data_IF_441186979487
#
_entry.id   IF_441186979487
#
_cell.length_a   1.000
_cell.length_b   1.000
_cell.length_c   1.000
_cell.angle_alpha   90.00
_cell.angle_beta   90.00
_cell.angle_gamma   90.00
#
_symmetry.space_group_name_H-M   'P 1'
#
loop_
_entity.id
_entity.type
_entity.pdbx_description
1 polymer ?
#
# COMPACT_ATOMS: atom_id res chain seq x y z
N UNK A 1 -35.72 2.03 -44.79
CA UNK A 1 -33.98 3.07 -44.60
C UNK A 1 -33.64 2.80 -43.03
N UNK A 2 -32.70 1.73 -42.88
CA UNK A 2 -32.78 1.38 -40.99
C UNK A 2 -31.58 2.12 -40.56
N UNK A 3 -32.02 2.92 -39.36
CA UNK A 3 -31.02 3.71 -38.62
C UNK A 3 -29.78 3.37 -38.07
N UNK A 4 -28.90 3.18 -38.75
CA UNK A 4 -27.20 3.34 -37.81
C UNK A 4 -27.09 3.55 -36.82
N UNK A 5 -26.81 2.86 -35.84
CA UNK A 5 -26.47 2.96 -34.24
C UNK A 5 -24.71 2.80 -34.24
N UNK A 6 -24.25 3.98 -34.45
CA UNK A 6 -22.85 3.96 -33.72
C UNK A 6 -22.86 3.50 -32.50
N UNK A 7 -22.15 2.64 -32.05
CA UNK A 7 -21.89 2.05 -30.75
C UNK A 7 -20.67 1.83 -30.36
N UNK A 8 -20.50 2.94 -29.00
CA UNK A 8 -18.91 2.87 -28.44
C UNK A 8 -19.05 1.62 -27.43
N UNK A 9 -18.14 1.29 -27.74
CA UNK A 9 -17.61 0.37 -26.49
C UNK A 9 -17.63 0.88 -25.28
N UNK A 10 -18.20 0.77 -24.13
CA UNK A 10 -17.98 1.10 -23.13
C UNK A 10 -17.34 0.50 -22.56
N UNK A 11 -16.06 0.68 -22.03
CA UNK A 11 -15.38 0.14 -21.28
C UNK A 11 -15.50 0.53 -19.55
N UNK A 12 -15.86 0.23 -18.69
CA UNK A 12 -16.52 0.36 -17.30
C UNK A 12 -15.95 1.24 -16.68
N UNK A 13 -16.04 2.40 -16.68
CA UNK A 13 -15.65 3.82 -15.63
C UNK A 13 -17.17 4.28 -15.50
N UNK A 14 -17.85 3.97 -14.55
CA UNK A 14 -19.24 4.58 -13.99
C UNK A 14 -19.04 5.89 -13.69
N UNK A 15 -19.62 7.12 -14.13
CA UNK A 15 -19.33 8.27 -13.50
C UNK A 15 -20.93 8.11 -12.83
N UNK A 16 -21.12 9.64 -12.23
CA UNK A 16 -22.05 10.13 -11.60
C UNK A 16 -22.42 10.06 -9.72
N UNK A 17 -22.90 10.49 -8.66
CA UNK A 17 -23.27 12.33 -9.03
C UNK A 17 -23.21 12.65 -7.18
N UNK A 18 -23.68 13.66 -6.73
CA UNK A 18 -24.11 14.75 -5.77
C UNK A 18 -23.38 15.13 -4.50
N UNK A 19 -23.20 16.70 -4.71
CA UNK A 19 -23.46 17.26 -3.49
C UNK A 19 -22.92 17.30 -1.99
N UNK A 20 -21.57 18.46 -1.90
CA UNK A 20 -21.31 18.90 -0.72
C UNK A 20 -20.62 18.79 0.72
N UNK A 21 -20.30 19.70 1.61
CA UNK A 21 -19.88 21.14 1.16
C UNK A 21 -18.12 21.06 1.81
N UNK A 22 -17.34 21.63 0.78
CA UNK A 22 -16.57 23.19 0.95
C UNK A 22 -15.93 23.44 2.55
N UNK A 23 -14.65 22.33 3.08
CA UNK A 23 -14.21 23.44 4.08
C UNK A 23 -12.41 23.15 3.99
N UNK A 24 -11.88 22.44 3.07
CA UNK A 24 -10.57 21.48 3.36
C UNK A 24 -9.55 21.87 2.20
N UNK A 25 -10.35 22.87 1.35
CA UNK A 25 -8.93 23.40 0.27
C UNK A 25 -7.89 24.28 0.08
N UNK A 26 -7.62 24.91 1.46
CA UNK A 26 -6.50 26.05 2.01
C UNK A 26 -5.73 24.97 2.49
N UNK A 27 -5.93 23.88 2.99
CA UNK A 27 -4.31 22.93 3.30
C UNK A 27 -3.84 21.65 2.29
N UNK A 28 -4.76 21.74 1.25
CA UNK A 28 -4.24 20.86 0.02
C UNK A 28 -3.22 21.65 -0.84
N UNK A 29 -3.40 22.92 -1.02
CA UNK A 29 -1.95 23.13 -2.04
C UNK A 29 -0.95 22.71 -1.35
N UNK A 30 -0.16 22.70 -0.63
CA UNK A 30 0.94 22.44 -0.34
C UNK A 30 1.27 21.30 -0.33
N UNK A 31 0.12 20.18 0.09
CA UNK A 31 0.35 19.07 0.26
C UNK A 31 0.81 18.02 -1.09
N UNK A 32 -0.22 19.38 -2.23
CA UNK A 32 0.17 18.71 -3.47
C UNK A 32 1.39 18.90 -4.50
N UNK A 33 1.72 20.22 -3.93
CA UNK A 33 3.07 20.88 -4.45
C UNK A 33 4.26 19.96 -3.80
N UNK A 34 4.14 19.51 -2.36
CA UNK A 34 4.91 18.23 -1.84
C UNK A 34 4.77 16.79 -2.90
N UNK A 35 3.80 16.19 -3.36
CA UNK A 35 3.72 15.40 -3.92
C UNK A 35 4.41 15.63 -5.35
N UNK A 36 4.17 17.15 -5.83
CA UNK A 36 4.46 16.98 -7.36
C UNK A 36 6.58 17.19 -7.51
N UNK A 37 6.96 18.03 -6.19
CA UNK A 37 8.42 17.76 -6.20
C UNK A 37 9.03 16.09 -5.54
N UNK A 38 8.28 15.34 -5.47
CA UNK A 38 8.36 13.79 -5.30
C UNK A 38 8.59 13.10 -6.89
N UNK A 39 8.41 13.67 -7.61
CA UNK A 39 8.50 13.41 -9.41
C UNK A 39 9.80 14.33 -9.93
N UNK A 40 11.03 15.22 -9.48
CA UNK A 40 12.17 15.53 -9.36
C UNK A 40 12.03 16.69 -10.55
N UNK A 41 12.90 17.64 -10.77
CA UNK A 41 12.95 18.97 -11.58
C UNK A 41 12.66 18.26 -12.89
N UNK A 42 11.12 18.99 -13.30
CA UNK A 42 10.67 18.86 -14.63
C UNK A 42 11.56 19.28 -15.68
N UNK A 43 12.24 18.58 -16.53
CA UNK A 43 13.18 18.57 -17.86
C UNK A 43 12.40 19.57 -18.36
N UNK A 44 13.21 20.82 -18.91
CA UNK A 44 12.02 21.54 -19.68
C UNK A 44 12.21 21.01 -21.24
N UNK A 45 12.91 20.04 -21.55
CA UNK A 45 12.63 19.56 -23.05
C UNK A 45 11.36 18.32 -23.04
N UNK A 46 10.47 18.41 -21.84
CA UNK A 46 9.46 17.71 -21.97
C UNK A 46 8.50 18.73 -22.03
N UNK A 47 8.75 20.07 -21.97
CA UNK A 47 7.75 21.32 -22.01
C UNK A 47 7.41 21.27 -23.06
N UNK A 48 8.33 21.25 -24.32
CA UNK A 48 8.07 21.60 -25.51
C UNK A 48 6.94 20.83 -26.39
N UNK A 49 6.47 19.74 -25.65
CA UNK A 49 5.60 18.88 -26.42
C UNK A 49 3.72 19.75 -25.56
N UNK A 50 2.91 19.82 -26.56
CA UNK A 50 1.75 20.74 -26.34
C UNK A 50 0.66 20.00 -25.44
N UNK A 51 1.26 20.08 -23.77
CA UNK A 51 0.67 19.86 -22.76
C UNK A 51 0.37 21.62 -21.76
N UNK A 52 -0.64 21.68 -22.18
CA UNK A 52 -0.90 23.37 -21.17
C UNK A 52 -0.34 23.52 -20.11
N UNK A 53 -0.24 24.66 -19.11
CA UNK A 53 0.45 24.62 -18.13
C UNK A 53 -0.46 24.20 -17.06
N UNK A 54 -0.81 23.32 -17.11
CA UNK A 54 -1.25 22.22 -15.62
C UNK A 54 -0.59 20.43 -16.15
N UNK A 55 0.36 20.62 -16.94
CA UNK A 55 1.43 19.34 -17.15
C UNK A 55 1.16 18.00 -16.32
N UNK A 56 0.98 18.15 -15.20
CA UNK A 56 0.71 16.77 -14.49
C UNK A 56 -0.89 16.38 -14.32
N UNK A 57 -1.81 17.45 -13.70
CA UNK A 57 -3.53 17.72 -13.36
C UNK A 57 -4.26 17.10 -14.49
N UNK A 58 -4.00 16.73 -15.90
CA UNK A 58 -4.55 15.82 -16.60
C UNK A 58 -4.69 14.43 -17.16
N UNK A 59 -3.75 13.59 -16.01
CA UNK A 59 -3.37 12.33 -16.01
C UNK A 59 -4.44 11.83 -14.62
N UNK A 60 -4.94 12.39 -14.24
CA UNK A 60 -6.38 12.06 -12.96
C UNK A 60 -7.56 12.49 -13.81
N UNK A 61 -8.20 11.56 -13.87
CA UNK A 61 -9.91 12.17 -14.01
C UNK A 61 -9.86 13.21 -12.57
N UNK A 62 -10.37 14.60 -13.08
CA UNK A 62 -10.55 15.85 -12.54
C UNK A 62 -11.75 15.20 -12.26
N UNK A 63 -12.47 15.21 -11.02
CA UNK A 63 -13.68 14.78 -10.57
C UNK A 63 -14.62 16.58 -10.46
N UNK A 64 -15.43 16.83 -10.89
CA UNK A 64 -16.07 18.66 -10.32
C UNK A 64 -17.12 18.24 -9.87
N UNK A 65 -17.53 19.02 -9.04
CA UNK A 65 -18.81 19.33 -8.30
C UNK A 65 -20.09 20.19 -9.40
N UNK A 66 -21.19 19.84 -8.66
CA UNK A 66 -22.23 20.76 -9.51
C UNK A 66 -22.12 22.44 -9.74
N UNK A 67 -21.22 22.76 -9.38
CA UNK A 67 -20.62 24.38 -9.76
C UNK A 67 -19.47 24.30 -10.38
N UNK A 68 -18.82 23.29 -10.86
CA UNK A 68 -17.55 23.24 -11.69
C UNK A 68 -16.26 22.94 -11.47
N UNK A 69 -16.65 23.17 -9.76
CA UNK A 69 -14.99 23.12 -9.01
C UNK A 69 -14.53 21.51 -8.83
N UNK A 70 -13.22 21.17 -8.59
CA UNK A 70 -12.18 20.03 -8.74
C UNK A 70 -12.70 19.46 -7.74
N UNK A 71 -12.59 18.18 -7.51
CA UNK A 71 -13.14 17.15 -6.34
C UNK A 71 -11.35 16.39 -6.39
N UNK A 72 -10.66 16.19 -5.18
CA UNK A 72 -9.96 15.49 -5.10
C UNK A 72 -10.18 14.35 -3.89
N UNK A 73 -9.57 12.69 -3.79
CA UNK A 73 -10.63 11.92 -3.09
C UNK A 73 -9.71 10.80 -2.54
N UNK A 74 -9.60 9.88 -3.61
CA UNK A 74 -9.13 8.58 -3.92
C UNK A 74 -7.34 8.46 -3.23
N UNK A 75 -6.51 9.31 -3.97
CA UNK A 75 -5.24 9.49 -4.32
C UNK A 75 -4.65 10.10 -3.08
N UNK A 76 -5.90 10.97 -2.60
CA UNK A 76 -5.44 12.34 -1.49
C UNK A 76 -5.77 11.01 -0.07
N UNK A 77 -6.81 10.40 0.01
CA UNK A 77 -7.60 9.46 1.15
C UNK A 77 -5.64 8.66 0.96
N UNK A 78 -5.33 7.79 -0.06
CA UNK A 78 -4.65 6.82 -0.23
C UNK A 78 -3.30 7.50 0.44
N UNK A 79 -2.60 8.87 -0.40
CA UNK A 79 -1.29 9.17 0.33
C UNK A 79 -1.31 9.87 1.60
N UNK A 80 -2.25 10.33 2.20
CA UNK A 80 -2.42 10.55 3.69
C UNK A 80 -2.78 9.37 4.61
N UNK A 81 -3.32 8.26 4.15
CA UNK A 81 -3.32 6.79 4.99
C UNK A 81 -1.56 6.48 4.98
N UNK A 82 -0.92 6.19 3.79
CA UNK A 82 0.56 5.87 3.58
C UNK A 82 1.35 7.19 4.25
N UNK A 83 0.77 8.00 4.14
CA UNK A 83 2.17 9.41 4.82
C UNK A 83 1.76 9.29 6.39
N UNK A 84 0.74 9.30 7.01
CA UNK A 84 0.49 8.58 8.45
C UNK A 84 1.20 7.59 9.29
N UNK A 85 1.14 6.27 8.40
CA UNK A 85 1.75 5.22 8.68
C UNK A 85 2.51 5.47 8.85
N UNK A 86 3.59 5.76 7.71
CA UNK A 86 4.96 6.24 7.62
C UNK A 86 5.77 7.26 8.87
N UNK A 87 4.81 8.40 8.88
CA UNK A 87 5.00 9.02 10.32
C UNK A 87 4.72 8.84 11.03
N UNK A 88 4.00 7.51 11.63
CA UNK A 88 3.48 6.72 12.70
C UNK A 88 2.57 7.95 13.59
N UNK A 89 1.72 8.54 12.87
CA UNK A 89 0.98 9.81 13.55
C UNK A 89 -0.31 9.76 13.30
N UNK A 90 -1.14 9.69 13.83
CA UNK A 90 -2.79 9.80 14.11
C UNK A 90 -3.27 10.66 13.01
N UNK A 91 -4.14 10.22 11.77
CA UNK A 91 -4.80 10.73 11.24
C UNK A 91 -6.23 10.95 11.01
N UNK A 92 -6.80 12.25 10.53
CA UNK A 92 -8.82 12.83 10.54
C UNK A 92 -9.02 11.46 10.11
N UNK A 93 -8.33 11.46 8.78
CA UNK A 93 -9.35 10.09 8.08
C UNK A 93 -9.75 9.07 8.61
N UNK A 94 -9.45 8.17 10.18
CA UNK A 94 -9.93 7.41 10.69
C UNK A 94 -10.84 7.48 11.56
N UNK A 95 -11.32 8.83 11.73
CA UNK A 95 -12.95 9.60 12.35
C UNK A 95 -14.10 8.49 11.65
N UNK A 96 -15.29 8.26 12.01
CA UNK A 96 -15.94 7.65 11.34
C UNK A 96 -16.77 8.38 10.28
N UNK A 97 -16.78 9.69 10.46
CA UNK A 97 -17.42 10.46 9.62
C UNK A 97 -17.13 10.54 8.39
N UNK A 98 -15.33 9.91 8.38
CA UNK A 98 -14.68 9.92 7.03
C UNK A 98 -14.69 8.76 6.21
N UNK A 99 -15.04 7.68 7.50
CA UNK A 99 -15.49 6.12 6.85
C UNK A 99 -16.67 6.09 6.16
N UNK A 100 -17.66 6.52 7.02
CA UNK A 100 -19.24 6.48 6.60
C UNK A 100 -19.60 7.23 5.82
N UNK A 101 -19.58 8.93 5.87
CA UNK A 101 -20.21 9.61 5.22
C UNK A 101 -19.99 9.85 3.66
N UNK A 102 -18.53 9.48 3.49
CA UNK A 102 -18.74 9.69 1.38
C UNK A 102 -18.87 8.79 1.52
N UNK A 103 -19.38 7.23 1.34
CA UNK A 103 -20.30 6.48 0.76
C UNK A 103 -21.48 5.79 1.44
N UNK A 104 -21.62 6.57 2.21
CA UNK A 104 -23.38 6.77 2.19
C UNK A 104 -24.52 6.60 1.30
N UNK A 105 -23.70 7.55 0.14
CA UNK A 105 -24.30 7.08 -1.20
C UNK A 105 -23.85 6.16 -2.37
N UNK A 106 -22.64 6.11 -2.09
CA UNK A 106 -22.02 5.21 -2.83
C UNK A 106 -20.75 4.09 -2.04
N UNK A 107 -20.84 2.93 -3.13
CA UNK A 107 -19.70 1.86 -2.50
C UNK A 107 -18.89 2.13 -2.53
N UNK A 108 -17.72 1.98 -1.55
CA UNK A 108 -16.19 2.25 -1.65
C UNK A 108 -15.51 1.58 -2.89
N UNK A 109 -14.44 2.11 -3.27
CA UNK A 109 -14.01 1.24 -4.69
C UNK A 109 -12.85 0.02 -3.41
N UNK A 110 -12.24 -0.73 -4.49
CA UNK A 110 -11.49 -1.74 -4.05
C UNK A 110 -10.43 -1.64 -2.73
N UNK A 111 -9.73 -0.50 -3.26
CA UNK A 111 -8.94 0.43 -2.61
C UNK A 111 -8.89 1.07 -1.22
N UNK A 112 -10.08 1.27 -1.43
CA UNK A 112 -10.76 2.69 -0.78
C UNK A 112 -11.28 1.77 0.78
N UNK A 113 -12.20 0.68 0.43
CA UNK A 113 -12.54 -0.59 1.04
C UNK A 113 -11.07 -1.28 2.19
N UNK A 114 -10.29 -1.07 1.04
CA UNK A 114 -8.99 -1.78 2.44
C UNK A 114 -8.45 -0.58 3.01
N UNK A 115 -8.13 0.75 2.45
CA UNK A 115 -7.70 1.61 3.26
C UNK A 115 -8.39 2.25 4.55
N UNK A 116 -10.08 1.85 4.46
CA UNK A 116 -10.77 1.90 5.67
C UNK A 116 -10.18 1.01 6.63
N UNK A 117 -10.23 -0.16 6.38
CA UNK A 117 -9.51 -1.40 7.48
C UNK A 117 -8.66 -1.09 8.01
N UNK A 118 -7.45 -0.26 7.58
CA UNK A 118 -6.09 -0.14 7.75
C UNK A 118 -6.16 1.34 8.54
N UNK A 119 -7.02 2.22 8.06
CA UNK A 119 -7.05 3.92 8.54
C UNK A 119 -6.49 3.92 9.64
N UNK A 120 -7.23 3.32 11.15
CA UNK A 120 -6.72 3.16 12.37
C UNK A 120 -4.96 2.60 13.19
N UNK A 121 -4.44 2.05 11.67
CA UNK A 121 -2.77 1.57 12.21
C UNK A 121 -1.77 2.77 12.52
N UNK A 122 -2.50 4.39 11.85
CA UNK A 122 -1.24 5.07 12.48
C UNK A 122 -1.26 5.31 13.44
N UNK A 123 -2.82 5.69 14.31
CA UNK A 123 -2.94 5.79 15.91
C UNK A 123 -1.77 4.37 16.36
N UNK A 124 -2.67 3.21 16.10
CA UNK A 124 -2.21 2.16 16.73
C UNK A 124 -0.33 2.11 17.00
N UNK A 125 0.11 2.82 15.89
CA UNK A 125 1.82 2.39 15.61
C UNK A 125 2.36 3.93 16.34
N UNK A 126 1.67 5.14 16.68
CA UNK A 126 1.98 6.06 17.54
C UNK A 126 1.70 5.91 19.07
N UNK A 127 0.60 5.05 19.62
CA UNK A 127 0.31 4.50 20.87
C UNK A 127 1.61 3.42 20.92
N UNK A 128 1.87 2.66 19.90
CA UNK A 128 2.53 1.58 20.36
C UNK A 128 4.37 2.19 20.75
N UNK A 129 4.48 2.86 20.09
CA UNK A 129 5.98 4.14 20.41
C UNK A 129 6.15 4.13 21.90
N UNK A 130 4.92 4.64 22.23
CA UNK A 130 4.23 5.51 23.60
C UNK A 130 5.06 4.35 24.43
N UNK A 131 3.67 3.55 24.35
CA UNK A 131 3.77 2.44 25.31
C UNK A 131 5.09 1.54 25.77
N UNK A 132 5.97 1.05 24.45
CA UNK A 132 7.16 0.98 24.38
C UNK A 132 8.38 1.95 24.99
N UNK A 133 8.30 2.99 25.00
CA UNK A 133 8.81 4.49 25.59
C UNK A 133 8.95 4.57 26.95
N UNK A 134 8.14 4.07 27.36
CA UNK A 134 7.05 4.29 28.46
C UNK A 134 7.58 2.74 29.52
N UNK A 135 7.43 1.72 28.62
CA UNK A 135 8.12 0.44 29.63
C UNK A 135 9.83 0.48 29.69
N UNK A 136 10.37 1.04 28.92
CA UNK A 136 11.54 1.40 29.23
C UNK A 136 11.83 2.34 30.59
N UNK A 137 10.85 2.94 30.82
CA UNK A 137 10.98 3.85 32.24
C UNK A 137 10.11 3.47 32.89
N UNK A 138 9.98 2.20 32.93
CA UNK A 138 8.92 1.18 34.63
C UNK A 138 7.48 1.72 34.61
N UNK A 139 7.11 2.38 33.91
CA UNK A 139 5.50 2.63 34.25
C UNK A 139 4.52 1.54 33.61
N UNK A 140 3.54 0.72 34.25
CA UNK A 140 2.92 -0.08 34.06
C UNK A 140 1.64 0.37 33.29
N UNK A 141 1.32 0.41 32.01
CA UNK A 141 0.03 0.80 31.63
C UNK A 141 -0.70 -0.89 30.85
N UNK A 142 -1.76 -0.42 30.42
CA UNK A 142 -2.47 -1.64 29.56
C UNK A 142 -1.68 -2.29 28.46
N UNK A 143 -0.27 -3.20 28.76
CA UNK A 143 0.28 -3.77 27.90
C UNK A 143 -0.10 -4.34 26.69
N UNK A 144 -1.25 -5.38 26.88
CA UNK A 144 -2.03 -6.32 26.60
C UNK A 144 -2.84 -5.98 25.17
N UNK A 145 -3.12 -4.31 25.37
CA UNK A 145 -4.29 -3.58 24.85
C UNK A 145 -3.98 -3.43 23.22
N UNK A 146 -2.57 -3.01 23.10
CA UNK A 146 -1.65 -2.48 21.34
C UNK A 146 -1.68 -3.92 20.63
N UNK A 147 -0.65 -5.11 21.90
CA UNK A 147 -0.78 -6.23 20.35
C UNK A 147 -2.27 -6.58 19.81
N UNK A 148 -3.40 -6.83 21.02
CA UNK A 148 -4.98 -7.09 20.58
C UNK A 148 -5.16 -6.26 19.67
N UNK A 149 -5.37 -4.96 19.68
CA UNK A 149 -5.40 -4.02 18.51
C UNK A 149 -4.72 -4.29 17.04
N UNK A 150 -3.75 -4.71 17.30
CA UNK A 150 -2.88 -4.83 15.47
C UNK A 150 -3.39 -6.27 15.28
N UNK A 151 -3.93 -7.72 16.47
CA UNK A 151 -4.85 -8.90 15.87
C UNK A 151 -6.05 -8.72 15.32
N UNK A 152 -6.85 -8.01 15.76
CA UNK A 152 -8.11 -7.07 15.38
C UNK A 152 -7.99 -6.34 13.79
N UNK A 153 -7.02 -5.71 13.38
CA UNK A 153 -6.71 -5.43 12.76
C UNK A 153 -6.47 -6.50 11.47
N UNK A 154 -5.39 -7.27 11.76
CA UNK A 154 -5.38 -8.77 11.31
C UNK A 154 -6.39 -9.67 10.56
N UNK A 155 -7.42 -9.69 11.35
CA UNK A 155 -8.17 -10.25 11.26
C UNK A 155 -9.51 -9.77 10.57
N UNK A 156 -9.48 -8.22 10.45
CA UNK A 156 -10.53 -8.06 9.74
C UNK A 156 -9.87 -7.44 8.32
N UNK A 157 -8.39 -7.72 8.17
CA UNK A 157 -8.02 -7.65 6.72
C UNK A 157 -8.30 -9.15 5.88
N UNK A 158 -8.34 -10.05 7.01
CA UNK A 158 -8.70 -11.73 6.49
C UNK A 158 -9.68 -11.65 6.20
N UNK A 159 -10.67 -11.37 6.82
CA UNK A 159 -12.41 -11.39 6.66
C UNK A 159 -12.31 -10.45 5.40
N UNK A 160 -11.64 -9.58 4.90
CA UNK A 160 -11.30 -8.62 3.66
C UNK A 160 -11.06 -9.30 2.63
N UNK A 161 -10.37 -10.32 2.86
CA UNK A 161 -9.58 -11.08 1.24
C UNK A 161 -10.51 -12.06 1.16
N UNK A 162 -11.00 -12.75 2.49
CA UNK A 162 -12.24 -13.57 2.53
C UNK A 162 -13.68 -13.37 1.34
N UNK A 163 -13.93 -11.86 1.97
CA UNK A 163 -15.01 -11.77 1.08
C UNK A 163 -14.23 -11.66 -0.49
N UNK A 164 -13.40 -11.12 -1.20
CA UNK A 164 -13.15 -11.11 -2.01
C UNK A 164 -12.84 -12.42 -3.21
N UNK A 165 -12.59 -13.34 -2.29
CA UNK A 165 -12.15 -14.70 -2.51
C UNK A 165 -13.45 -15.15 -2.98
N UNK A 166 -14.38 -15.19 -2.51
CA UNK A 166 -16.23 -15.68 -2.47
C UNK A 166 -16.60 -15.60 -4.03
N UNK A 167 -15.95 -14.14 -5.21
CA UNK A 167 -16.46 -14.21 -6.18
C UNK A 167 -15.82 -15.72 -7.32
N UNK A 168 -16.65 -15.37 -7.99
CA UNK A 168 -16.76 -16.72 -9.40
C UNK A 168 -15.31 -16.44 -9.36
N UNK A 169 -14.67 -15.10 -9.89
CA UNK A 169 -13.04 -15.61 -10.59
C UNK A 169 -12.16 -15.04 -9.65
N UNK A 170 -10.89 -15.89 -10.05
CA UNK A 170 -9.92 -15.77 -9.21
C UNK A 170 -9.28 -14.12 -8.92
N UNK A 171 -8.95 -14.16 -7.56
CA UNK A 171 -8.55 -12.37 -7.53
C UNK A 171 -7.14 -12.32 -8.00
N UNK A 172 -6.10 -13.00 -8.08
CA UNK A 172 -4.82 -13.34 -8.56
C UNK A 172 -4.58 -14.88 -9.21
N UNK A 173 -3.91 -14.99 -10.09
CA UNK A 173 -3.14 -16.55 -10.48
C UNK A 173 -1.71 -16.67 -10.90
N UNK A 174 -1.02 -17.81 -10.69
CA UNK A 174 0.46 -17.79 -11.04
C UNK A 174 0.52 -18.03 -12.98
N UNK A 175 1.11 -17.24 -13.25
CA UNK A 175 1.75 -17.07 -14.41
C UNK A 175 2.71 -18.00 -14.71
N UNK A 176 3.06 -18.82 -15.56
CA UNK A 176 4.47 -19.52 -15.85
C UNK A 176 5.38 -18.78 -16.98
N UNK A 177 4.86 -17.29 -17.13
CA UNK A 177 5.98 -16.58 -17.84
C UNK A 177 6.89 -16.52 -16.35
N UNK A 178 8.33 -16.38 -16.99
CA UNK A 178 9.77 -16.82 -15.98
C UNK A 178 10.33 -15.42 -16.64
N UNK A 179 10.87 -14.50 -16.14
CA UNK A 179 11.59 -12.88 -16.03
C UNK A 179 12.72 -13.32 -16.62
N UNK A 180 13.20 -12.97 -17.99
CA UNK A 180 14.72 -13.56 -18.25
C UNK A 180 15.78 -12.96 -17.30
N UNK A 181 15.52 -12.22 -16.00
CA UNK A 181 16.01 -11.68 -15.14
C UNK A 181 16.06 -12.51 -13.80
N UNK A 182 15.78 -13.73 -13.70
CA UNK A 182 15.80 -15.00 -13.00
C UNK A 182 16.15 -16.12 -13.75
N UNK A 183 16.64 -16.13 -15.17
CA UNK A 183 17.07 -17.40 -16.01
C UNK A 183 18.60 -17.26 -15.69
N UNK A 184 18.99 -16.49 -14.71
CA UNK A 184 20.60 -16.74 -14.76
C UNK A 184 21.09 -17.21 -13.20
N UNK A 185 20.18 -17.23 -11.97
CA UNK A 185 20.48 -17.86 -10.91
C UNK A 185 19.94 -19.32 -10.83
N UNK A 186 20.75 -20.33 -10.71
CA UNK A 186 20.94 -21.84 -10.48
C UNK A 186 20.57 -22.01 -8.81
N UNK A 187 19.34 -22.22 -9.06
CA UNK A 187 19.14 -23.53 -7.76
C UNK A 187 17.72 -23.91 -8.17
N UNK A 188 17.30 -25.69 -8.21
CA UNK A 188 15.67 -25.99 -8.21
C UNK A 188 14.87 -25.39 -7.59
N UNK A 189 14.70 -23.72 -6.91
CA UNK A 189 13.31 -23.77 -6.25
C UNK A 189 12.87 -21.92 -7.09
N UNK A 190 14.06 -21.84 -8.09
CA UNK A 190 13.40 -20.18 -8.64
C UNK A 190 12.67 -19.99 -9.54
N UNK A 191 11.83 -21.18 -9.92
CA UNK A 191 10.38 -21.46 -10.61
C UNK A 191 9.53 -20.64 -10.47
N UNK A 192 9.77 -19.77 -9.42
CA UNK A 192 8.10 -19.13 -9.01
C UNK A 192 7.32 -18.54 -9.21
N UNK A 193 6.12 -18.79 -10.23
CA UNK A 193 5.49 -18.41 -11.29
C UNK A 193 4.79 -16.87 -10.57
N UNK A 194 5.36 -15.88 -11.64
CA UNK A 194 4.91 -14.52 -11.15
C UNK A 194 3.01 -14.32 -10.77
N UNK A 195 2.74 -13.22 -10.40
CA UNK A 195 1.31 -12.63 -10.39
C UNK A 195 0.78 -12.49 -10.99
N UNK A 196 -0.52 -13.00 -11.66
CA UNK A 196 -1.75 -12.04 -12.76
C UNK A 196 -2.53 -11.31 -12.06
N UNK A 197 -3.23 -10.59 -12.54
CA UNK A 197 -4.26 -10.28 -11.99
C UNK A 197 -5.46 -9.88 -13.14
N UNK A 198 -6.92 -9.81 -12.54
CA UNK A 198 -7.85 -9.63 -13.38
C UNK A 198 -7.62 -7.88 -13.71
N UNK A 199 -6.77 -7.18 -13.12
CA UNK A 199 -6.47 -5.30 -13.56
C UNK A 199 -5.77 -4.78 -12.32
N UNK A 200 -5.09 -3.31 -12.81
CA UNK A 200 -4.65 -3.02 -11.84
C UNK A 200 -4.75 -2.81 -10.50
N UNK A 201 -6.41 -2.09 -10.44
CA UNK A 201 -7.22 -2.47 -8.98
C UNK A 201 -6.69 -3.48 -8.36
N UNK A 202 -6.75 -4.56 -8.47
CA UNK A 202 -7.07 -5.84 -8.00
C UNK A 202 -5.73 -6.28 -7.46
N UNK A 203 -4.47 -5.94 -8.47
CA UNK A 203 -2.58 -5.91 -8.38
C UNK A 203 -2.74 -5.18 -7.28
N UNK A 204 -2.94 -3.55 -7.11
CA UNK A 204 -2.42 -2.99 -6.03
C UNK A 204 -3.00 -3.32 -5.09
N UNK A 205 -4.42 -3.50 -4.90
CA UNK A 205 -5.15 -3.96 -3.87
C UNK A 205 -4.37 -5.19 -2.96
N UNK A 206 -3.96 -5.95 -3.66
CA UNK A 206 -3.21 -7.12 -2.63
C UNK A 206 -1.83 -6.85 -2.37
N UNK A 207 -1.17 -6.27 -3.40
CA UNK A 207 0.14 -5.76 -2.74
C UNK A 207 -0.43 -4.62 -1.40
N UNK A 208 -0.92 -4.17 -1.44
CA UNK A 208 -1.11 -2.66 -0.45
C UNK A 208 -1.48 -4.12 1.30
N UNK A 209 -2.15 -5.15 0.77
CA UNK A 209 -3.26 -5.97 2.00
C UNK A 209 -1.76 -6.23 2.33
N UNK A 210 -0.69 -7.15 1.83
CA UNK A 210 0.16 -7.81 1.95
C UNK A 210 1.13 -7.04 2.62
N UNK A 211 1.62 -5.49 2.17
CA UNK A 211 2.00 -4.47 3.16
C UNK A 211 1.16 -4.09 4.60
N UNK A 212 0.24 -4.01 4.64
CA UNK A 212 0.07 -3.80 5.88
C UNK A 212 -0.50 -5.04 7.03
N UNK A 213 -0.40 -6.22 5.94
CA UNK A 213 -0.28 -6.99 6.98
C UNK A 213 1.51 -7.31 7.66
N UNK A 214 2.38 -7.12 6.92
CA UNK A 214 3.63 -6.90 7.30
C UNK A 214 3.52 -6.09 8.97
N UNK A 215 3.00 -4.66 8.34
CA UNK A 215 3.11 -3.71 9.26
C UNK A 215 2.69 -4.30 10.61
N UNK A 216 1.11 -4.92 10.79
CA UNK A 216 0.84 -5.05 11.37
C UNK A 216 1.82 -6.83 12.46
N UNK A 217 2.66 -7.11 11.60
CA UNK A 217 2.94 -8.20 12.10
C UNK A 217 3.95 -8.40 12.84
N UNK A 218 5.14 -7.02 12.03
CA UNK A 218 6.23 -6.65 12.42
C UNK A 218 6.32 -5.88 13.96
N UNK A 219 5.19 -5.24 14.13
CA UNK A 219 4.74 -4.59 15.27
C UNK A 219 4.23 -5.48 16.29
N UNK A 220 3.97 -7.05 16.33
CA UNK A 220 3.55 -7.71 17.00
C UNK A 220 4.66 -8.62 17.54
N UNK A 221 5.69 -8.54 16.99
CA UNK A 221 7.26 -9.07 16.57
C UNK A 221 8.33 -8.26 17.34
N UNK A 222 8.40 -7.06 17.44
CA UNK A 222 8.83 -5.91 18.33
C UNK A 222 7.62 -5.96 19.44
N UNK A 223 6.85 -6.73 19.94
CA UNK A 223 6.30 -6.41 21.24
C UNK A 223 6.61 -7.69 21.84
N UNK A 224 6.86 -9.29 21.13
CA UNK A 224 6.99 -10.31 21.46
C UNK A 224 8.82 -10.34 22.05
N UNK A 225 9.53 -9.79 21.09
CA UNK A 225 11.43 -9.19 21.13
C UNK A 225 10.90 -8.67 22.66
N UNK A 226 10.36 -7.91 23.21
CA UNK A 226 11.00 -6.49 24.04
C UNK A 226 10.37 -7.55 25.40
N UNK A 227 9.03 -8.50 25.11
CA UNK A 227 8.64 -9.07 26.49
C UNK A 227 9.30 -10.59 26.87
N UNK A 228 10.14 -11.32 25.69
CA UNK A 228 10.57 -12.59 25.63
C UNK A 228 12.17 -11.65 26.44
N UNK A 229 12.34 -10.46 26.03
CA UNK A 229 13.86 -10.01 26.80
C UNK A 229 13.74 -9.90 28.19
N UNK A 230 12.69 -9.69 28.77
CA UNK A 230 12.26 -9.86 30.12
C UNK A 230 11.50 -10.73 31.25
N UNK A 231 12.24 -11.40 31.97
CA UNK A 231 11.66 -12.68 32.48
C UNK A 231 9.65 -12.69 33.05
N UNK A 232 8.97 -12.90 31.85
CA UNK A 232 7.59 -12.44 32.18
C UNK A 232 6.69 -13.80 31.14
N UNK A 233 5.81 -14.20 31.50
CA UNK A 233 5.14 -15.52 31.04
C UNK A 233 4.48 -14.91 29.61
N UNK A 234 4.33 -15.90 28.61
CA UNK A 234 3.50 -15.42 28.12
C UNK A 234 2.29 -15.09 27.83
N UNK A 235 2.17 -13.92 27.26
CA UNK A 235 1.18 -13.34 26.84
C UNK A 235 -0.36 -14.11 26.36
N UNK A 236 -1.27 -14.78 27.64
CA UNK A 236 -2.53 -15.69 27.10
C UNK A 236 -2.85 -14.98 25.94
N UNK A 237 -2.76 -14.72 24.73
CA UNK A 237 -3.57 -14.04 23.82
C UNK A 237 -4.25 -15.65 23.78
N UNK A 238 -5.81 -15.46 23.86
CA UNK A 238 -6.83 -16.78 23.62
C UNK A 238 -7.01 -16.77 22.01
N UNK A 239 -6.19 -16.64 21.13
CA UNK A 239 -5.87 -16.61 19.75
C UNK A 239 -4.95 -17.80 19.67
N UNK A 240 -4.91 -18.98 18.56
CA UNK A 240 -3.70 -19.61 18.24
C UNK A 240 -2.62 -18.79 18.47
N UNK A 241 -1.72 -19.43 19.05
CA UNK A 241 -0.42 -18.86 19.43
C UNK A 241 0.59 -18.54 17.90
N UNK A 242 0.24 -17.29 17.57
CA UNK A 242 1.82 -16.87 16.77
C UNK A 242 2.48 -16.57 17.50
N UNK A 243 3.88 -17.95 17.34
CA UNK A 243 5.30 -17.97 17.68
C UNK A 243 5.96 -16.82 16.73
N UNK A 244 6.77 -16.43 17.18
CA UNK A 244 8.08 -15.34 16.65
C UNK A 244 8.47 -16.08 15.15
N UNK A 245 8.67 -17.31 15.00
CA UNK A 245 8.67 -18.18 13.71
C UNK A 245 7.84 -17.95 12.78
N UNK A 246 6.56 -18.20 13.14
CA UNK A 246 5.15 -18.06 12.39
C UNK A 246 5.39 -16.91 12.15
N UNK A 247 5.11 -16.08 12.77
CA UNK A 247 5.36 -14.31 12.28
C UNK A 247 6.18 -13.68 11.04
N UNK A 248 7.77 -14.56 11.56
CA UNK A 248 8.31 -14.03 10.48
C UNK A 248 8.24 -14.60 9.46
N UNK A 249 7.56 -16.14 9.38
CA UNK A 249 7.30 -16.93 7.85
C UNK A 249 6.20 -16.36 7.23
N UNK A 250 5.17 -15.79 7.90
CA UNK A 250 4.36 -15.22 7.19
C UNK A 250 4.45 -13.66 6.71
N UNK A 251 5.61 -12.70 7.24
CA UNK A 251 6.10 -11.82 6.79
C UNK A 251 6.86 -12.17 5.46
N UNK A 252 7.91 -13.06 5.62
CA UNK A 252 8.52 -13.56 4.16
C UNK A 252 7.44 -14.24 2.90
N UNK A 253 6.20 -14.52 3.66
CA UNK A 253 5.82 -15.41 2.64
C UNK A 253 4.73 -13.93 1.59
N UNK A 254 4.38 -12.46 2.72
CA UNK A 254 4.02 -11.39 2.20
C UNK A 254 4.99 -10.98 1.48
N UNK A 255 6.33 -10.51 1.78
CA UNK A 255 7.18 -10.10 0.88
C UNK A 255 7.52 -10.49 -0.14
N UNK A 256 7.45 -11.77 -0.35
CA UNK A 256 7.45 -12.84 -1.51
C UNK A 256 6.16 -12.33 -2.68
N UNK A 257 5.32 -12.30 -2.07
CA UNK A 257 3.92 -12.79 -2.91
C UNK A 257 3.81 -10.95 -3.36
N UNK A 258 4.37 -9.68 -2.52
CA UNK A 258 5.14 -8.54 -2.88
C UNK A 258 5.60 -8.27 -4.54
N UNK A 259 6.58 -9.05 -4.11
CA UNK A 259 7.92 -9.47 -5.28
C UNK A 259 7.58 -9.96 -6.90
N UNK A 260 6.67 -10.98 -6.42
CA UNK A 260 6.35 -11.79 -7.58
C UNK A 260 5.11 -10.67 -8.08
N UNK A 261 4.73 -9.88 -7.43
CA UNK A 261 3.75 -9.00 -8.48
C UNK A 261 4.33 -7.84 -8.97
N UNK A 262 5.44 -7.94 -8.82
CA UNK A 262 6.16 -6.52 -9.84
C UNK A 262 6.33 -6.46 -11.01
N UNK A 263 6.50 -7.83 -11.86
CA UNK A 263 6.11 -7.88 -13.07
C UNK A 263 5.13 -7.53 -13.99
N UNK A 264 3.87 -7.71 -13.36
CA UNK A 264 2.55 -7.47 -13.80
C UNK A 264 2.14 -5.62 -13.62
N UNK A 265 2.69 -5.15 -12.49
CA UNK A 265 2.19 -3.81 -11.90
C UNK A 265 3.32 -2.73 -12.68
N UNK A 266 4.82 -3.27 -13.48
CA UNK A 266 5.53 -2.49 -14.43
C UNK A 266 5.41 -2.62 -15.74
N UNK A 267 4.01 -3.06 -16.27
CA UNK A 267 4.09 -3.55 -17.95
C UNK A 267 3.45 -2.06 -18.12
N UNK A 268 3.43 -1.47 -19.96
CA UNK A 268 3.73 -0.96 -19.94
C UNK A 268 2.20 -0.24 -20.19
N UNK A 269 1.60 -1.27 -20.09
CA UNK A 269 -0.18 -0.94 -20.34
C UNK A 269 -0.75 -0.25 -18.65
N UNK A 270 -0.07 -0.15 -17.75
CA UNK A 270 -0.14 -0.16 -16.32
C UNK A 270 0.10 1.38 -16.84
N UNK A 271 1.19 2.32 -17.54
CA UNK A 271 1.42 3.52 -17.44
C UNK A 271 1.92 4.18 -16.05
N UNK A 272 2.03 5.29 -15.95
CA UNK A 272 2.37 5.39 -14.34
C UNK A 272 1.60 5.08 -13.26
N UNK A 273 0.64 4.70 -13.27
CA UNK A 273 -0.19 4.25 -12.11
C UNK A 273 0.46 2.96 -11.45
N UNK A 274 0.92 1.64 -12.25
CA UNK A 274 1.31 0.83 -12.37
C UNK A 274 2.32 0.67 -11.32
N UNK A 275 3.65 1.51 -11.91
CA UNK A 275 5.12 1.79 -11.34
C UNK A 275 5.14 2.75 -10.06
N UNK A 276 3.90 3.82 -9.86
CA UNK A 276 3.82 4.67 -8.77
C UNK A 276 3.56 4.04 -7.97
N UNK A 277 2.68 3.15 -7.45
CA UNK A 277 1.93 2.54 -6.13
C UNK A 277 2.79 1.24 -6.03
N UNK A 278 3.52 0.52 -6.34
CA UNK A 278 4.55 -0.06 -5.98
C UNK A 278 5.57 0.42 -4.63
N UNK A 279 5.88 1.26 -4.69
CA UNK A 279 6.98 1.99 -4.03
C UNK A 279 6.99 1.92 -2.82
N UNK A 280 5.31 2.00 -2.00
CA UNK A 280 5.11 1.74 -0.64
C UNK A 280 5.15 0.21 -0.16
N UNK A 281 4.62 -1.03 -1.12
CA UNK A 281 4.67 -2.44 -1.08
C UNK A 281 5.89 -2.40 -1.65
N UNK A 282 7.21 -2.23 -2.21
CA UNK A 282 8.22 -2.85 -2.31
C UNK A 282 8.97 -2.19 -1.14
N UNK A 283 8.77 -0.63 -0.40
CA UNK A 283 9.44 -0.86 0.87
C UNK A 283 9.46 -1.38 1.75
N UNK A 284 8.21 -2.25 2.21
CA UNK A 284 7.52 -3.03 3.68
C UNK A 284 8.20 -4.24 2.80
N UNK A 285 8.72 -4.95 1.42
CA UNK A 285 9.41 -5.81 1.56
C UNK A 285 10.85 -5.94 1.61
N UNK A 286 11.37 -4.91 0.87
CA UNK A 286 13.24 -4.92 0.97
C UNK A 286 13.05 -4.81 2.44
N UNK A 287 12.44 -3.76 3.49
CA UNK A 287 12.71 -4.06 4.56
C UNK A 287 12.33 -5.74 5.76
N UNK A 288 11.54 -6.53 4.94
CA UNK A 288 11.64 -7.65 5.75
C UNK A 288 12.97 -8.79 5.18
N UNK A 289 13.13 -8.54 3.95
CA UNK A 289 14.46 -9.45 3.30
C UNK A 289 15.66 -8.84 4.25
N UNK A 290 15.97 -7.48 4.12
CA UNK A 290 17.07 -7.07 5.06
C UNK A 290 17.27 -7.10 6.16
N UNK A 291 15.95 -7.71 6.72
CA UNK A 291 15.86 -7.82 8.22
C UNK A 291 16.18 -9.43 8.52
N UNK A 292 16.25 -10.40 7.68
CA UNK A 292 16.23 -11.58 7.41
C UNK A 292 17.70 -11.98 7.43
N UNK A 293 18.77 -11.03 7.25
CA UNK A 293 20.59 -11.36 7.42
C UNK A 293 20.45 -12.25 5.99
N UNK A 294 21.66 -12.32 5.93
CA UNK A 294 22.42 -13.39 4.22
C UNK A 294 21.52 -14.45 3.14
N UNK A 295 20.68 -14.61 4.44
CA UNK A 295 20.04 -16.00 4.01
C UNK A 295 18.94 -15.06 2.71
N UNK A 296 18.79 -14.19 2.11
CA UNK A 296 17.65 -13.40 1.24
C UNK A 296 18.26 -12.48 0.35
N UNK A 297 19.93 -12.90 0.22
CA UNK A 297 20.33 -12.03 -0.66
C UNK A 297 20.09 -11.86 -2.30
N UNK A 298 19.39 -13.19 -2.81
CA UNK A 298 18.76 -12.84 -4.35
C UNK A 298 17.45 -12.14 -3.91
N UNK A 299 16.84 -12.09 -3.73
CA UNK A 299 15.55 -11.48 -3.17
C UNK A 299 15.50 -9.93 -3.13
N UNK A 300 16.77 -9.71 -2.04
CA UNK A 300 17.02 -8.54 -2.11
C UNK A 300 17.70 -7.49 -3.33
N UNK A 301 18.70 -8.87 -4.15
CA UNK A 301 18.82 -8.27 -5.15
C UNK A 301 18.01 -8.24 -6.16
N UNK A 302 17.06 -9.03 -6.46
CA UNK A 302 15.64 -8.89 -7.17
C UNK A 302 14.75 -7.81 -6.94
N UNK A 303 14.40 -7.07 -5.82
CA UNK A 303 13.79 -5.75 -5.78
C UNK A 303 14.72 -4.92 -5.77
N UNK A 304 15.85 -4.38 -5.70
CA UNK A 304 17.20 -3.87 -6.20
C UNK A 304 16.55 -3.25 -7.72
N UNK A 305 16.83 -4.72 -8.63
CA UNK A 305 16.54 -4.52 -9.99
C UNK A 305 15.43 -3.62 -10.42
N UNK A 306 14.41 -4.58 -9.83
CA UNK A 306 13.17 -4.07 -9.70
C UNK A 306 13.12 -2.16 -9.51
N UNK A 307 13.35 -1.87 -8.52
CA UNK A 307 13.82 -0.39 -8.17
C UNK A 307 14.51 0.67 -9.25
N UNK A 308 15.57 -0.25 -10.12
CA UNK A 308 16.32 0.04 -11.11
C UNK A 308 15.36 0.52 -11.96
N UNK A 309 14.24 -0.47 -12.29
CA UNK A 309 13.55 -0.17 -13.34
C UNK A 309 12.68 0.79 -13.28
N UNK A 310 12.13 0.89 -11.84
CA UNK A 310 11.29 2.11 -11.41
C UNK A 310 11.86 3.63 -11.74
N UNK A 311 13.47 3.76 -11.44
CA UNK A 311 13.87 4.70 -11.97
C UNK A 311 14.33 4.86 -13.03
N UNK A 312 14.58 3.79 -14.40
CA UNK A 312 15.05 3.93 -15.79
C UNK A 312 13.05 4.90 -16.16
N UNK A 313 12.02 4.02 -15.61
CA UNK A 313 10.83 4.58 -16.03
C UNK A 313 10.25 6.47 -15.49
N UNK A 314 11.46 6.70 -14.99
CA UNK A 314 11.21 8.61 -14.92
C UNK A 314 10.78 8.17 -13.04
N UNK A 315 10.69 7.15 -12.43
CA UNK A 315 10.22 7.80 -10.92
C UNK A 315 11.54 7.46 -10.29
N UNK A 316 12.31 9.11 -10.56
CA UNK A 316 13.65 9.24 -9.83
C UNK A 316 13.71 8.88 -8.28
N UNK A 317 12.55 9.34 -7.42
CA UNK A 317 13.06 9.30 -6.37
C UNK A 317 12.15 8.02 -5.57
N UNK A 318 12.14 7.09 -6.64
CA UNK A 318 12.28 5.51 -6.17
C UNK A 318 13.06 5.07 -5.50
N UNK A 319 14.46 4.75 -5.74
CA UNK A 319 15.51 4.23 -4.68
C UNK A 319 15.55 4.75 -3.54
N UNK A 320 15.58 6.38 -3.08
CA UNK A 320 15.15 6.62 -1.80
C UNK A 320 14.16 6.52 -0.86
N UNK A 321 12.76 6.43 -2.03
CA UNK A 321 11.14 6.11 -1.02
C UNK A 321 11.61 4.62 -0.67
N UNK A 322 12.37 3.68 -1.12
CA UNK A 322 12.31 2.38 -0.90
C UNK A 322 13.75 1.68 0.12
N UNK A 323 14.59 2.33 0.07
CA UNK A 323 15.71 1.96 0.43
C UNK A 323 15.98 2.68 1.50
N UNK A 324 15.44 4.10 1.61
CA UNK A 324 15.58 4.80 2.75
C UNK A 324 14.86 4.63 3.94
N UNK A 325 15.20 3.90 5.31
CA UNK A 325 14.70 3.99 6.26
C UNK A 325 13.88 5.51 6.74
N UNK A 326 13.02 5.54 5.88
CA UNK A 326 11.82 6.79 6.60
C UNK A 326 11.27 7.23 8.28
N UNK A 327 11.35 5.23 8.25
CA UNK A 327 10.77 4.78 9.90
C UNK A 327 12.05 4.84 10.92
N UNK A 328 12.81 5.69 10.64
CA UNK A 328 14.26 6.01 11.56
C UNK A 328 13.69 6.19 13.20
N UNK A 329 13.76 5.96 13.80
CA UNK A 329 13.31 6.06 15.10
C UNK A 329 13.56 7.77 15.71
#
# INVERSE_FOLDING_TARGET
>A
MAPIHPGILVYGYQAIDVVGPINLLHSVNSAFLQVSKMFGPINEVAISQPRGVDGISLVIPRRYDRSGQQISTHEIFYYQTVKAIRSRQPTFLASQSWIDTPFSHFRPSLMQSLLNEVVILPALLHQSDSVLGSLAQGHSSDINKIPRSFINVLIRLDEWEAVLQKGDQPCYWRCGYVSPAVESTTSDDTHLPLFWYPNITMANSFTHLWAFRIICLSELRRYIAHFLGRDQQPISTGHPFMNYDNIQAQMITFAKSISLSMVYLLQEEMRLFGPASTIFPLQMAYKIYKSHGSGQQAEIAYLEGIVDELHQKGLKSARALVFDDYMKR
#
